data_IF_365741661879
#
_entry.id   IF_365741661879
#
_cell.length_a   1.000
_cell.length_b   1.000
_cell.length_c   1.000
_cell.angle_alpha   90.00
_cell.angle_beta   90.00
_cell.angle_gamma   90.00
#
_symmetry.space_group_name_H-M   'P 1'
#
loop_
_entity.id
_entity.type
_entity.pdbx_description
1 polymer ?
#
# COMPACT_ATOMS: atom_id res chain seq x y z
N UNK A 1 13.90 -17.03 -1.54
CA UNK A 1 13.00 -16.79 -2.02
C UNK A 1 13.02 -15.17 -1.45
N UNK A 2 12.95 -14.35 -2.33
CA UNK A 2 13.00 -13.11 -1.95
C UNK A 2 12.78 -12.08 -3.31
N UNK A 3 12.20 -12.92 -4.73
CA UNK A 3 11.81 -12.48 -5.55
C UNK A 3 10.33 -12.02 -5.43
N UNK A 4 9.75 -13.22 -5.10
CA UNK A 4 8.14 -12.85 -5.21
C UNK A 4 7.76 -11.58 -4.37
N UNK A 5 8.65 -11.75 -3.07
CA UNK A 5 7.77 -10.32 -2.34
C UNK A 5 8.62 -9.20 -2.89
N UNK A 6 9.24 -8.81 -3.80
CA UNK A 6 9.59 -7.67 -4.38
C UNK A 6 8.66 -7.47 -5.24
N UNK A 7 8.41 -8.07 -6.17
CA UNK A 7 7.46 -8.40 -7.17
C UNK A 7 5.94 -8.28 -6.59
N UNK A 8 5.53 -8.96 -6.11
CA UNK A 8 4.30 -8.57 -5.36
C UNK A 8 4.08 -7.23 -4.44
N UNK A 9 5.53 -6.31 -4.45
CA UNK A 9 6.01 -5.33 -3.51
C UNK A 9 5.41 -4.35 -4.46
N UNK A 10 5.85 -4.00 -5.82
CA UNK A 10 5.71 -2.93 -6.58
C UNK A 10 4.38 -2.88 -7.13
N UNK A 11 2.79 -3.49 -7.11
CA UNK A 11 1.93 -3.68 -7.88
C UNK A 11 1.42 -1.93 -6.91
N UNK A 12 1.51 -2.15 -5.64
CA UNK A 12 1.12 -1.35 -4.92
C UNK A 12 2.13 0.25 -4.89
N UNK A 13 3.67 0.20 -4.97
CA UNK A 13 4.17 1.46 -4.31
C UNK A 13 4.06 2.06 -6.00
N UNK A 14 3.95 1.82 -6.90
CA UNK A 14 3.76 3.15 -8.01
C UNK A 14 1.98 3.53 -7.37
N UNK A 15 1.44 3.05 -7.61
CA UNK A 15 0.14 3.95 -6.76
C UNK A 15 -0.01 4.83 -5.82
N UNK A 16 0.53 4.08 -4.93
CA UNK A 16 1.19 4.84 -3.66
C UNK A 16 1.97 5.76 -3.54
N UNK A 17 2.98 5.84 -4.51
CA UNK A 17 3.56 7.11 -4.62
C UNK A 17 2.77 7.88 -5.06
N UNK A 18 2.31 7.78 -6.29
CA UNK A 18 1.50 8.09 -7.35
C UNK A 18 0.08 9.39 -6.68
N UNK A 19 -0.89 8.27 -5.92
CA UNK A 19 -1.99 8.78 -5.51
C UNK A 19 -2.05 8.93 -3.90
N UNK A 20 -1.22 8.18 -3.21
CA UNK A 20 -0.79 8.56 -1.79
C UNK A 20 0.42 9.48 -1.58
N UNK A 21 1.18 9.51 -2.46
CA UNK A 21 2.52 10.66 -1.90
C UNK A 21 3.24 9.80 -1.24
N UNK A 22 3.24 8.80 -0.96
CA UNK A 22 3.68 7.84 -0.03
C UNK A 22 4.81 7.03 -1.02
N UNK A 23 6.28 6.80 -0.98
CA UNK A 23 6.90 7.00 -1.67
C UNK A 23 7.61 5.22 -0.89
N UNK A 24 7.44 5.46 0.26
CA UNK A 24 7.91 4.39 1.22
C UNK A 24 6.86 3.19 1.67
N UNK A 25 5.82 3.34 1.41
CA UNK A 25 4.50 2.35 1.95
C UNK A 25 4.50 2.32 2.70
N UNK A 26 4.18 2.92 4.04
CA UNK A 26 4.36 3.54 4.89
C UNK A 26 2.77 3.06 5.33
N UNK A 27 2.35 2.13 5.69
CA UNK A 27 1.18 1.15 6.57
C UNK A 27 0.57 2.63 7.70
N UNK A 28 -0.73 2.74 7.20
CA UNK A 28 -1.71 3.40 8.50
C UNK A 28 -1.80 2.11 9.39
N UNK A 29 -1.41 3.11 10.54
CA UNK A 29 -1.20 2.23 12.07
C UNK A 29 -2.25 3.08 12.70
N UNK A 30 -2.67 2.56 14.20
CA UNK A 30 -3.69 3.37 14.81
C UNK A 30 -2.99 4.68 15.00
N UNK A 31 -2.12 5.01 15.67
CA UNK A 31 -1.10 6.51 15.80
C UNK A 31 -1.44 7.58 14.30
N UNK A 32 -1.86 7.01 13.14
CA UNK A 32 -1.95 8.54 12.29
C UNK A 32 -3.49 8.27 11.87
N UNK A 33 -3.33 10.15 12.13
CA UNK A 33 -4.50 10.48 11.84
C UNK A 33 -4.62 11.62 11.33
N UNK A 34 -3.90 11.53 9.80
CA UNK A 34 -4.25 12.20 8.73
C UNK A 34 -4.88 10.97 7.74
N UNK A 35 -4.88 11.70 5.95
CA UNK A 35 -5.34 10.66 5.25
C UNK A 35 -4.99 9.59 5.16
N UNK A 36 -5.70 8.47 4.71
CA UNK A 36 -5.34 6.91 4.26
C UNK A 36 -5.28 6.98 2.94
N UNK A 37 -5.32 5.48 1.98
CA UNK A 37 -5.34 5.09 1.03
C UNK A 37 -5.34 3.40 1.25
N UNK A 38 -6.94 2.95 1.14
CA UNK A 38 -6.79 1.75 0.77
C UNK A 38 -6.26 0.76 -0.58
N UNK A 39 -5.52 -0.36 -0.12
CA UNK A 39 -4.84 -0.83 -1.56
C UNK A 39 -5.41 -2.64 -1.05
N UNK A 40 -6.48 -2.55 -2.22
CA UNK A 40 -6.25 -4.18 -2.28
C UNK A 40 -5.69 -5.07 -2.85
N UNK A 41 -5.13 -5.58 -1.76
CA UNK A 41 -4.10 -6.77 -3.08
C UNK A 41 -4.11 -8.13 -2.89
N UNK A 42 -4.31 -9.07 -3.71
CA UNK A 42 -4.42 -10.12 -4.25
C UNK A 42 -3.61 -11.53 -4.31
N UNK A 43 -3.11 -11.77 -2.68
CA UNK A 43 -2.92 -12.33 -2.26
C UNK A 43 -2.81 -14.15 -2.77
N UNK A 44 -2.32 -15.11 -3.56
CA UNK A 44 -2.01 -16.25 -3.64
C UNK A 44 -1.65 -16.84 -2.63
N UNK A 45 -2.80 -17.47 -1.68
CA UNK A 45 -2.41 -18.53 -0.37
C UNK A 45 -2.80 -20.01 -0.92
N UNK A 46 -2.49 -20.84 -1.06
CA UNK A 46 -2.38 -22.62 -1.17
C UNK A 46 -3.44 -22.32 -2.81
N UNK A 47 -3.18 -22.04 -3.48
CA UNK A 47 -3.69 -21.95 -4.29
C UNK A 47 -5.42 -20.69 -4.73
N UNK A 48 -5.48 -20.32 -3.80
CA UNK A 48 -6.68 -19.70 -3.93
C UNK A 48 -6.34 -18.27 -3.83
N UNK A 49 -6.81 -17.27 -4.71
CA UNK A 49 -6.92 -15.91 -4.70
C UNK A 49 -7.47 -15.36 -3.52
N UNK A 50 -6.95 -14.48 -2.85
CA UNK A 50 -7.37 -14.06 -1.21
C UNK A 50 -7.03 -12.36 -1.81
N UNK A 51 -8.35 -11.83 -1.27
CA UNK A 51 -8.02 -10.56 -1.36
C UNK A 51 -8.08 -9.60 -0.05
N UNK A 52 -6.95 -9.05 0.24
CA UNK A 52 -6.39 -8.36 1.64
C UNK A 52 -6.87 -6.84 1.10
N UNK A 53 -7.03 -6.49 2.21
CA UNK A 53 -6.86 -4.94 2.42
C UNK A 53 -6.09 -4.41 3.05
N UNK A 54 -5.41 -3.18 2.74
CA UNK A 54 -4.13 -2.71 3.48
C UNK A 54 -4.15 -1.32 3.14
N UNK A 55 -4.65 -0.51 4.26
CA UNK A 55 -4.66 0.73 4.53
C UNK A 55 -3.10 1.27 5.36
N UNK A 56 -3.02 2.50 4.17
CA UNK A 56 -1.35 3.34 3.90
C UNK A 56 -1.38 4.73 4.27
N UNK A 57 -0.77 5.19 4.93
CA UNK A 57 -0.41 7.11 5.00
C UNK A 57 -0.85 7.72 3.38
N UNK A 58 -1.69 8.33 3.46
CA UNK A 58 -1.34 9.64 2.64
C UNK A 58 -1.06 11.26 2.89
N UNK A 59 -0.03 11.25 2.02
CA UNK A 59 0.22 12.66 2.18
C UNK A 59 -0.38 13.71 1.53
N UNK A 60 -1.43 14.57 1.85
CA UNK A 60 -1.60 15.73 1.12
C UNK A 60 -0.99 16.83 1.21
N UNK A 61 -0.17 16.92 0.28
CA UNK A 61 0.92 18.17 -0.42
C UNK A 61 0.01 19.33 0.09
N UNK A 62 0.24 19.64 1.42
CA UNK A 62 0.06 21.40 1.56
C UNK A 62 0.13 22.28 0.39
N UNK A 63 -1.25 22.57 0.17
CA UNK A 63 -0.99 23.80 -0.83
C UNK A 63 -1.27 24.84 0.03
N UNK A 64 -0.05 25.41 0.51
CA UNK A 64 0.30 26.64 1.08
C UNK A 64 0.03 27.94 -0.26
#
# INVERSE_FOLDING_TARGET
MLSQAILESAWGTSYLATHGNNLFGIKADAAWTGATIEIITNEYRDGEKKQEKHLFRKYTRCAS
#
